data_IF_203545123799
#
_entry.id   IF_203545123799
#
_cell.length_a   1.000
_cell.length_b   1.000
_cell.length_c   1.000
_cell.angle_alpha   90.00
_cell.angle_beta   90.00
_cell.angle_gamma   90.00
#
_symmetry.space_group_name_H-M   'P 1'
#
loop_
_entity.id
_entity.type
_entity.pdbx_description
1 polymer ?
#
# COMPACT_ATOMS: atom_id res chain seq x y z
N UNK A 1 3.32 -3.10 12.59
CA UNK A 1 2.97 -3.81 10.98
C UNK A 1 3.31 -1.98 10.51
N UNK A 2 3.96 -2.59 9.03
CA UNK A 2 4.07 -1.48 8.49
C UNK A 2 3.20 -1.65 7.01
N UNK A 3 3.39 -0.34 6.82
CA UNK A 3 2.46 -0.17 4.89
C UNK A 3 3.57 0.75 4.61
N UNK A 4 3.80 0.44 2.83
CA UNK A 4 4.70 1.07 1.89
C UNK A 4 4.39 1.02 0.50
N UNK A 5 3.91 2.18 0.36
CA UNK A 5 3.41 2.74 -1.29
C UNK A 5 4.37 2.70 -2.02
N UNK A 6 4.27 2.49 -3.11
CA UNK A 6 5.07 3.09 -4.26
C UNK A 6 4.63 3.14 -5.35
N UNK A 7 4.36 4.43 -5.91
CA UNK A 7 3.75 4.82 -7.09
C UNK A 7 4.07 5.71 -8.08
N UNK A 8 3.71 5.48 -9.17
CA UNK A 8 4.34 6.45 -10.21
C UNK A 8 3.45 7.34 -10.64
N UNK A 9 4.05 8.55 -11.89
CA UNK A 9 3.60 9.54 -11.46
C UNK A 9 1.48 9.34 -11.64
N UNK A 10 1.32 8.34 -12.49
CA UNK A 10 -0.14 7.97 -12.84
C UNK A 10 -0.96 7.40 -11.41
N UNK A 11 -0.17 7.43 -10.34
CA UNK A 11 -1.10 7.25 -8.93
C UNK A 11 -1.14 5.98 -9.22
N UNK A 12 -0.42 5.12 -10.08
CA UNK A 12 -0.23 3.00 -10.54
C UNK A 12 0.96 2.65 -9.74
N UNK A 13 0.72 1.61 -9.31
CA UNK A 13 2.11 1.24 -8.68
C UNK A 13 1.58 -0.25 -7.69
N UNK A 14 1.88 -0.33 -6.04
CA UNK A 14 1.74 -1.34 -4.96
C UNK A 14 1.92 -0.91 -4.07
N UNK A 15 1.35 -1.10 -3.13
CA UNK A 15 0.88 -0.79 -1.64
C UNK A 15 1.50 -1.95 -1.20
N UNK A 16 2.47 -2.42 -0.13
CA UNK A 16 3.37 -3.72 0.62
C UNK A 16 2.90 -3.59 2.00
N UNK A 17 2.30 -4.38 2.72
CA UNK A 17 1.67 -4.39 4.27
C UNK A 17 2.69 -5.13 5.00
N UNK A 18 3.44 -5.05 5.45
CA UNK A 18 4.20 -5.98 6.29
C UNK A 18 3.45 -6.20 7.65
N UNK A 19 3.08 -7.45 7.88
CA UNK A 19 2.84 -7.59 9.19
C UNK A 19 3.39 -8.67 10.05
N UNK A 20 3.95 -8.27 10.68
CA UNK A 20 5.06 -8.98 12.02
C UNK A 20 4.05 -9.41 12.68
N UNK A 21 3.63 -10.59 13.00
CA UNK A 21 3.38 -11.71 14.45
C UNK A 21 4.52 -12.06 14.92
N UNK A 22 4.24 -12.34 15.80
CA UNK A 22 5.28 -13.03 16.99
C UNK A 22 5.50 -14.23 16.74
N UNK A 23 5.37 -15.22 15.85
CA UNK A 23 5.20 -16.63 14.86
C UNK A 23 5.67 -16.09 13.85
N UNK A 24 5.23 -15.22 12.76
CA UNK A 24 5.69 -15.12 11.67
C UNK A 24 5.87 -14.01 10.82
N UNK A 25 6.21 -13.50 9.94
CA UNK A 25 6.34 -12.06 8.79
C UNK A 25 5.31 -12.41 7.75
N UNK A 26 4.24 -12.39 7.56
CA UNK A 26 3.46 -12.07 6.32
C UNK A 26 3.11 -10.84 5.63
N UNK A 27 3.82 -11.17 4.45
CA UNK A 27 3.60 -9.63 3.28
C UNK A 27 2.79 -9.77 2.64
N UNK A 28 1.65 -9.05 2.55
CA UNK A 28 0.67 -8.63 1.63
C UNK A 28 1.15 -7.67 0.21
N UNK A 29 1.30 -7.84 -1.05
CA UNK A 29 1.36 -6.43 -1.66
C UNK A 29 -0.10 -6.38 -2.58
N UNK A 30 -0.84 -5.40 -2.69
CA UNK A 30 -2.09 -5.35 -3.27
C UNK A 30 -1.38 -3.87 -4.75
N UNK A 31 -1.56 -4.52 -5.95
CA UNK A 31 -1.29 -3.53 -6.98
C UNK A 31 -2.92 -2.41 -6.56
N UNK A 32 -2.00 -1.33 -7.41
CA UNK A 32 -2.77 0.15 -7.88
C UNK A 32 -3.13 0.59 -8.69
N UNK A 33 -3.79 0.85 -9.48
CA UNK A 33 -3.93 1.56 -10.49
C UNK A 33 -4.97 2.92 -10.40
N UNK A 34 -4.02 3.63 -11.09
CA UNK A 34 -4.82 4.99 -10.98
C UNK A 34 -5.54 5.21 -9.47
N UNK A 35 -4.70 5.15 -8.39
CA UNK A 35 -5.33 6.00 -7.12
C UNK A 35 -6.36 4.93 -6.64
N UNK A 36 -6.75 3.42 -7.48
CA UNK A 36 -7.44 2.55 -6.84
C UNK A 36 -6.81 0.96 -6.93
N UNK A 37 -7.18 0.09 -5.83
CA UNK A 37 -7.13 -1.20 -6.05
C UNK A 37 -8.31 -1.74 -6.20
N UNK A 38 -7.91 -2.95 -6.69
CA UNK A 38 -8.96 -3.86 -7.02
C UNK A 38 -9.50 -4.96 -6.12
N UNK A 39 -8.52 -4.43 -4.83
CA UNK A 39 -9.30 -5.04 -3.43
C UNK A 39 -9.14 -3.94 -2.91
N UNK A 40 -10.20 -4.21 -1.88
CA UNK A 40 -10.83 -3.93 -0.69
C UNK A 40 -9.28 -3.48 0.35
N UNK A 41 -9.21 -1.80 0.38
CA UNK A 41 -7.62 -1.54 1.69
C UNK A 41 -8.35 -1.31 2.72
N UNK A 42 -7.30 -1.05 3.79
CA UNK A 42 -7.40 -1.11 4.97
C UNK A 42 -7.41 0.47 5.27
N UNK A 43 -7.71 1.27 6.23
CA UNK A 43 -7.78 2.73 6.36
C UNK A 43 -6.25 3.61 6.09
N UNK A 44 -5.44 2.60 7.04
CA UNK A 44 -3.77 2.21 6.99
C UNK A 44 -3.30 1.91 5.66
N UNK A 45 -3.85 1.26 4.71
CA UNK A 45 -2.91 1.17 3.66
C UNK A 45 -3.50 2.29 2.80
N UNK A 46 -4.81 2.60 2.32
CA UNK A 46 -4.59 4.31 2.43
C UNK A 46 -4.93 5.01 2.51
N UNK A 47 -4.11 5.58 3.60
CA UNK A 47 -3.06 6.42 4.37
C UNK A 47 -1.91 6.60 3.82
N UNK A 48 -1.10 5.45 3.53
CA UNK A 48 0.23 4.70 2.86
C UNK A 48 0.05 5.36 1.43
N UNK A 49 -0.77 5.19 0.78
CA UNK A 49 -1.07 5.93 -0.62
C UNK A 49 -1.19 6.51 -0.70
N UNK A 50 -2.12 7.51 -0.24
CA UNK A 50 -2.48 8.96 -0.05
C UNK A 50 -1.00 10.14 0.23
N UNK A 51 -0.31 9.12 1.27
CA UNK A 51 1.26 9.97 1.70
C UNK A 51 1.98 9.71 0.15
N UNK A 52 2.24 8.32 -0.79
CA UNK A 52 3.18 8.48 -1.71
C UNK A 52 3.00 9.12 -2.62
N UNK A 53 1.10 9.40 -2.70
CA UNK A 53 0.60 10.94 -4.03
C UNK A 53 0.97 11.91 -3.33
N UNK A 54 0.90 12.37 -2.54
CA UNK A 54 1.62 13.52 -1.89
C UNK A 54 2.65 14.01 -2.00
N UNK A 55 4.04 12.97 -1.77
CA UNK A 55 4.96 13.19 -1.76
C UNK A 55 5.31 13.17 -3.33
N UNK A 56 5.16 14.55 -3.93
CA UNK A 56 5.24 15.08 -5.70
C UNK A 56 6.37 16.41 -5.55
#
# INVERSE_FOLDING_TARGET
MSWLAILDDRDTGVVITGLHTRDRTRVYMKDIRVGKSNFELSAEEKKAILSAQKSK
#
